data_IF_557335972434
#
_entry.id   IF_557335972434
#
_cell.length_a   1.000
_cell.length_b   1.000
_cell.length_c   1.000
_cell.angle_alpha   90.00
_cell.angle_beta   90.00
_cell.angle_gamma   90.00
#
_symmetry.space_group_name_H-M   'P 1'
#
loop_
_entity.id
_entity.type
_entity.pdbx_description
1 polymer ?
#
# COMPACT_ATOMS: atom_id res chain seq x y z
N UNK A 1 -13.91 -49.17 41.86
CA UNK A 1 -12.80 -48.51 41.11
C UNK A 1 -13.27 -47.20 40.81
N UNK A 2 -12.46 -45.85 40.42
CA UNK A 2 -13.12 -45.11 40.44
C UNK A 2 -12.95 -44.72 38.98
N UNK A 3 -13.96 -44.37 38.08
CA UNK A 3 -13.78 -44.22 37.21
C UNK A 3 -13.08 -42.66 36.60
N UNK A 4 -12.06 -42.32 36.46
CA UNK A 4 -11.30 -41.55 35.45
C UNK A 4 -11.60 -40.67 34.20
N UNK A 5 -11.75 -39.52 34.02
CA UNK A 5 -12.13 -38.99 32.88
C UNK A 5 -11.48 -37.56 32.38
N UNK A 6 -10.82 -38.49 31.30
CA UNK A 6 -9.60 -37.42 30.70
C UNK A 6 -9.83 -36.69 29.01
N UNK A 7 -9.85 -35.38 29.57
CA UNK A 7 -10.47 -34.21 28.26
C UNK A 7 -9.31 -33.95 27.51
N UNK A 8 -9.44 -34.08 26.21
CA UNK A 8 -7.94 -33.72 25.11
C UNK A 8 -8.15 -31.84 25.00
N UNK A 9 -7.37 -31.41 25.81
CA UNK A 9 -7.16 -29.79 25.11
C UNK A 9 -6.21 -30.03 24.03
N UNK A 10 -6.90 -28.86 22.99
CA UNK A 10 -5.92 -28.44 21.91
C UNK A 10 -6.14 -26.92 21.88
N UNK A 11 -4.90 -26.86 21.81
CA UNK A 11 -4.68 -25.27 21.29
C UNK A 11 -3.85 -25.14 20.43
N UNK A 12 -4.56 -23.83 19.35
CA UNK A 12 -4.02 -23.59 17.87
C UNK A 12 -3.89 -21.97 17.95
N UNK A 13 -2.36 -21.64 17.36
CA UNK A 13 -2.39 -20.15 17.02
C UNK A 13 -2.56 -20.33 15.46
N UNK A 14 -2.52 -19.12 14.93
CA UNK A 14 -2.23 -19.01 13.47
C UNK A 14 -2.07 -17.29 13.24
N UNK A 15 -0.62 -17.19 12.64
CA UNK A 15 -0.56 -15.51 11.88
C UNK A 15 -1.49 -15.76 10.47
N UNK A 16 -2.14 -14.63 10.63
CA UNK A 16 -2.47 -14.16 9.34
C UNK A 16 -1.73 -12.75 8.82
N UNK A 17 -1.22 -12.90 7.87
CA UNK A 17 -1.23 -11.69 6.86
C UNK A 17 -2.06 -10.78 5.71
N UNK A 18 -1.95 -9.50 5.43
CA UNK A 18 -2.52 -8.96 4.81
C UNK A 18 -2.14 -8.33 3.80
N UNK A 19 -1.29 -8.90 3.25
CA UNK A 19 -0.12 -8.36 1.88
C UNK A 19 -1.22 -8.69 0.93
N UNK A 20 -0.63 -7.83 -0.13
CA UNK A 20 0.14 -6.61 -0.20
C UNK A 20 -0.86 -5.11 0.36
N UNK A 21 -0.44 -4.36 1.11
CA UNK A 21 -0.66 -3.05 1.36
C UNK A 21 -1.14 -2.51 0.20
N UNK A 22 -2.04 -1.45 0.37
CA UNK A 22 -2.68 -0.80 -0.82
C UNK A 22 -2.29 0.60 -0.40
N UNK A 23 -1.45 1.46 -0.75
CA UNK A 23 -0.91 2.71 -0.88
C UNK A 23 -1.43 3.48 -2.38
N UNK A 24 -1.49 4.46 -2.19
CA UNK A 24 -2.15 5.22 -2.99
C UNK A 24 -1.55 7.16 -3.04
N UNK A 25 -0.49 7.39 -3.97
CA UNK A 25 0.05 8.86 -4.00
C UNK A 25 -0.34 9.66 -5.27
N UNK A 26 -1.13 10.79 -4.64
CA UNK A 26 -1.73 11.86 -5.36
C UNK A 26 -0.97 12.95 -5.91
N UNK A 27 -0.71 13.27 -7.60
CA UNK A 27 -0.31 14.46 -8.15
C UNK A 27 -1.45 15.30 -8.67
N UNK A 28 -1.31 16.66 -8.43
CA UNK A 28 -2.38 17.81 -9.27
C UNK A 28 -1.27 18.41 -10.43
N UNK A 29 -1.44 18.19 -11.47
CA UNK A 29 -0.47 19.30 -12.43
C UNK A 29 -1.17 20.55 -12.28
N UNK A 30 -0.19 21.69 -11.99
CA UNK A 30 -0.15 22.97 -12.07
C UNK A 30 -0.86 23.40 -13.13
N UNK A 31 -0.12 22.58 -14.35
CA UNK A 31 -0.31 23.66 -15.97
C UNK A 31 -0.10 22.14 -16.55
N UNK A 32 -1.17 22.50 -18.06
CA UNK A 32 -0.95 21.73 -19.13
C UNK A 32 0.07 21.35 -19.55
N UNK A 33 0.39 19.91 -19.87
CA UNK A 33 0.86 19.11 -20.70
C UNK A 33 1.08 19.23 -21.69
N UNK A 34 1.79 19.28 -22.67
CA UNK A 34 1.55 19.22 -24.38
C UNK A 34 1.27 17.63 -24.85
N UNK A 35 0.70 17.18 -25.73
CA UNK A 35 0.15 15.59 -25.71
C UNK A 35 1.42 15.25 -26.77
N UNK A 36 2.39 14.54 -26.20
CA UNK A 36 3.43 13.69 -26.69
C UNK A 36 5.00 14.47 -25.71
N UNK A 37 4.80 15.38 -24.82
CA UNK A 37 5.56 16.17 -23.94
C UNK A 37 5.66 15.07 -22.61
N UNK A 38 7.03 14.85 -22.21
CA UNK A 38 7.18 14.47 -21.05
C UNK A 38 7.09 15.38 -19.59
N UNK A 39 6.73 14.81 -19.11
CA UNK A 39 6.13 15.82 -17.33
C UNK A 39 6.82 14.50 -16.53
N UNK A 40 7.82 15.47 -15.34
CA UNK A 40 8.67 15.06 -14.36
C UNK A 40 8.06 15.34 -13.38
N UNK A 41 7.68 14.55 -12.70
CA UNK A 41 7.32 14.59 -11.16
C UNK A 41 7.96 14.87 -9.92
N UNK A 42 8.81 15.19 -9.06
CA UNK A 42 9.36 14.73 -8.48
C UNK A 42 8.49 14.12 -7.39
N UNK A 43 9.18 12.55 -6.82
CA UNK A 43 8.62 12.34 -5.72
C UNK A 43 7.71 13.04 -4.42
N UNK A 44 8.50 13.94 -4.00
CA UNK A 44 8.21 14.54 -3.05
C UNK A 44 6.59 15.48 -3.30
N UNK A 45 6.71 16.14 -4.79
CA UNK A 45 5.40 16.24 -4.81
C UNK A 45 4.18 15.49 -4.76
N UNK A 46 4.20 14.18 -4.38
CA UNK A 46 3.32 13.59 -4.27
C UNK A 46 2.36 13.88 -2.56
N UNK A 47 1.26 13.89 -2.07
CA UNK A 47 0.49 13.42 -1.45
C UNK A 47 -0.26 12.07 -1.05
N UNK A 48 -0.17 11.26 0.32
CA UNK A 48 -0.28 10.43 0.50
C UNK A 48 -1.66 10.18 0.72
N UNK A 49 -2.60 8.82 0.95
CA UNK A 49 -3.71 8.93 1.58
C UNK A 49 -4.44 9.29 2.74
N UNK A 50 -3.50 10.02 3.14
CA UNK A 50 -3.90 10.75 4.40
C UNK A 50 -4.28 12.87 4.01
N UNK A 51 -3.52 12.85 2.71
CA UNK A 51 -3.41 14.38 2.17
C UNK A 51 -1.85 14.80 2.67
N UNK A 52 -0.93 13.96 3.26
CA UNK A 52 0.49 14.60 3.65
C UNK A 52 1.08 14.14 2.53
N UNK A 53 2.29 15.51 2.63
CA UNK A 53 3.27 15.39 1.59
C UNK A 53 4.49 14.21 2.16
N UNK A 54 4.56 13.58 0.38
CA UNK A 54 6.02 12.22 1.00
C UNK A 54 7.16 12.97 0.63
N UNK A 55 8.48 12.33 1.41
CA UNK A 55 9.30 12.88 0.72
C UNK A 55 10.52 11.82 -0.17
N UNK A 56 9.60 10.63 -0.33
CA UNK A 56 10.50 9.91 -1.09
C UNK A 56 8.97 8.32 -1.76
N UNK A 57 8.68 7.92 -2.42
CA UNK A 57 8.15 6.78 -3.25
C UNK A 57 8.68 5.92 -2.26
N UNK A 58 7.56 4.48 -1.64
CA UNK A 58 8.40 3.63 -0.69
C UNK A 58 9.03 2.82 -1.49
N UNK A 59 10.32 1.69 -1.13
CA UNK A 59 10.67 0.69 -1.45
C UNK A 59 9.69 -0.13 -1.34
N UNK A 60 9.43 -1.36 -2.12
CA UNK A 60 8.66 -2.10 -2.40
C UNK A 60 9.27 -3.29 -1.44
N UNK A 61 8.73 -4.13 -0.70
CA UNK A 61 8.97 -5.01 0.57
C UNK A 61 8.55 -6.06 -0.25
N UNK A 62 9.08 -7.45 -0.33
CA UNK A 62 8.99 -8.52 -0.03
C UNK A 62 7.37 -9.03 -0.18
N UNK A 63 6.84 -9.45 -0.84
CA UNK A 63 4.94 -9.81 -0.91
C UNK A 63 4.44 -8.23 -0.62
N UNK A 64 4.81 -7.35 -0.43
CA UNK A 64 4.04 -6.08 -0.94
C UNK A 64 4.74 -5.32 -2.34
N UNK A 65 4.10 -5.83 -3.18
CA UNK A 65 4.79 -5.74 -5.09
C UNK A 65 4.77 -4.47 -5.45
N UNK A 66 3.77 -3.48 -4.78
CA UNK A 66 3.35 -2.53 -5.87
C UNK A 66 2.73 -1.22 -4.76
N UNK A 67 2.43 0.15 -5.31
CA UNK A 67 1.66 1.22 -5.24
C UNK A 67 1.19 1.93 -6.07
N UNK A 68 0.02 2.48 -5.75
CA UNK A 68 -0.35 3.66 -6.86
C UNK A 68 0.24 4.87 -6.86
N UNK A 69 -0.02 5.43 -8.30
CA UNK A 69 0.09 6.69 -8.27
C UNK A 69 -0.66 7.36 -9.24
N UNK A 70 -1.57 8.50 -9.00
CA UNK A 70 -2.54 8.97 -9.28
C UNK A 70 -2.01 10.36 -9.57
N UNK A 71 -2.35 10.45 -11.30
CA UNK A 71 -2.19 12.15 -11.97
C UNK A 71 -3.47 12.90 -11.86
N UNK A 72 -4.21 13.84 -11.33
CA UNK A 72 -5.49 14.57 -11.93
C UNK A 72 -6.36 13.21 -11.43
N UNK A 73 -6.42 12.63 -10.45
CA UNK A 73 -6.87 11.07 -10.24
C UNK A 73 -7.60 10.27 -11.21
N UNK A 74 -6.21 9.80 -12.31
CA UNK A 74 -5.96 9.35 -12.97
C UNK A 74 -4.70 8.15 -12.64
N UNK A 75 -5.18 6.88 -12.38
CA UNK A 75 -4.48 5.87 -11.59
C UNK A 75 -3.11 5.69 -13.09
N UNK A 76 -1.90 6.09 -13.12
CA UNK A 76 -0.46 5.57 -13.81
C UNK A 76 -0.50 4.24 -13.77
N UNK A 77 -0.83 3.39 -14.12
CA UNK A 77 -0.31 1.78 -14.38
C UNK A 77 1.16 1.83 -15.27
#
# INVERSE_FOLDING_TARGET
MALQLMKILVDATATIETDPTSSRYFYITTSTTAGGATLDIDAASFLDDTGAAVTSLPTLPTNNSYFNVFINGVLQM
#
